data_IF_885038905038
#
_entry.id   IF_885038905038
#
_cell.length_a   1.000
_cell.length_b   1.000
_cell.length_c   1.000
_cell.angle_alpha   90.00
_cell.angle_beta   90.00
_cell.angle_gamma   90.00
#
_symmetry.space_group_name_H-M   'P 1'
#
loop_
_entity.id
_entity.type
_entity.pdbx_description
1 polymer ?
#
# COMPACT_ATOMS: atom_id res chain seq x y z
N UNK A 1 -1.00 13.94 27.03
CA UNK A 1 -0.53 12.20 27.03
C UNK A 1 -0.83 11.80 28.38
N UNK A 2 -0.34 12.53 29.79
CA UNK A 2 0.20 12.45 30.88
C UNK A 2 -0.98 12.74 32.15
N UNK A 3 -2.26 13.55 31.38
CA UNK A 3 -3.08 13.83 31.94
C UNK A 3 -4.34 12.87 31.61
N UNK A 4 -4.29 12.10 30.22
CA UNK A 4 -5.40 11.20 30.04
C UNK A 4 -5.17 9.91 30.92
N UNK A 5 -3.55 9.43 30.73
CA UNK A 5 -3.44 8.06 31.32
C UNK A 5 -4.09 8.44 33.00
N UNK A 6 -3.11 9.38 33.67
CA UNK A 6 -4.02 9.59 35.40
C UNK A 6 -5.52 10.01 35.01
N UNK A 7 -6.27 10.47 34.71
CA UNK A 7 -7.63 10.33 34.25
C UNK A 7 -8.08 8.60 33.99
N UNK A 8 -7.78 8.01 32.90
CA UNK A 8 -7.78 6.40 33.14
C UNK A 8 -7.23 5.88 34.36
N UNK A 9 -6.56 6.00 35.14
CA UNK A 9 -6.23 5.04 36.22
C UNK A 9 -7.09 5.57 37.07
N UNK A 10 -7.63 6.48 37.72
CA UNK A 10 -8.67 7.30 38.14
C UNK A 10 -10.25 6.52 38.47
N UNK A 11 -10.02 6.64 37.18
CA UNK A 11 -11.53 5.47 36.62
C UNK A 11 -11.31 4.19 37.13
N UNK A 12 -10.53 3.54 36.68
CA UNK A 12 -10.49 2.18 37.07
C UNK A 12 -9.96 1.67 38.09
N UNK A 13 -9.69 3.06 39.35
CA UNK A 13 -9.73 3.11 40.83
C UNK A 13 -11.32 3.42 41.01
N UNK A 14 -11.96 3.95 40.38
CA UNK A 14 -13.21 3.96 40.60
C UNK A 14 -14.53 3.00 40.55
N UNK A 15 -13.93 1.81 39.88
CA UNK A 15 -14.51 0.82 39.66
C UNK A 15 -15.30 0.45 38.18
N UNK A 16 -14.24 1.48 37.08
CA UNK A 16 -14.17 1.08 35.78
C UNK A 16 -13.27 0.47 35.12
N UNK A 17 -12.75 -0.55 35.74
CA UNK A 17 -11.84 -1.13 35.46
C UNK A 17 -11.45 -1.41 33.53
N UNK A 18 -12.37 -1.30 32.81
CA UNK A 18 -12.57 -1.47 31.31
C UNK A 18 -12.14 -0.20 30.53
N UNK A 19 -11.80 1.32 31.58
CA UNK A 19 -11.58 2.39 31.06
C UNK A 19 -9.79 2.80 30.59
N UNK A 20 -10.25 2.83 29.55
CA UNK A 20 -8.72 2.97 28.30
C UNK A 20 -8.82 4.53 27.96
N UNK A 21 -7.56 4.29 26.91
CA UNK A 21 -7.11 6.04 26.53
C UNK A 21 -7.18 5.33 24.97
N UNK A 22 -8.01 5.75 24.60
CA UNK A 22 -7.58 5.56 22.96
C UNK A 22 -7.49 6.66 22.12
N UNK A 23 -6.67 6.27 21.06
CA UNK A 23 -5.49 7.28 20.58
C UNK A 23 -4.21 6.94 21.13
N UNK A 24 -3.83 6.54 21.98
CA UNK A 24 -2.98 6.40 22.47
C UNK A 24 -1.64 5.75 21.29
N UNK A 25 -2.31 4.09 20.66
CA UNK A 25 -1.67 3.51 19.99
C UNK A 25 -2.14 3.18 18.95
N UNK A 26 -3.41 3.64 18.30
CA UNK A 26 -4.42 3.39 17.20
C UNK A 26 -4.05 4.04 16.19
N UNK A 27 -3.68 3.38 15.29
CA UNK A 27 -3.40 4.27 13.77
C UNK A 27 -1.71 4.53 14.14
N UNK A 28 -1.04 4.32 14.61
CA UNK A 28 0.08 5.14 14.96
C UNK A 28 0.65 6.28 16.07
N UNK A 29 -0.74 6.27 16.27
CA UNK A 29 -1.40 7.18 18.20
C UNK A 29 -1.93 8.49 17.12
N UNK A 30 -2.88 8.96 17.42
CA UNK A 30 -3.69 10.00 17.12
C UNK A 30 -3.49 11.63 17.70
N UNK A 31 -3.72 12.48 16.73
CA UNK A 31 -3.16 14.03 17.64
C UNK A 31 -4.73 14.26 18.31
N UNK A 32 -5.85 13.04 18.52
CA UNK A 32 -6.53 13.59 19.81
C UNK A 32 -6.67 12.59 20.02
N UNK A 33 -6.80 12.50 21.36
CA UNK A 33 -6.74 11.20 22.38
C UNK A 33 -8.28 11.59 23.37
N UNK A 34 -9.00 9.89 23.43
CA UNK A 34 -10.21 9.87 24.49
C UNK A 34 -9.60 9.31 26.08
N UNK A 35 -10.92 9.66 26.91
CA UNK A 35 -10.68 8.82 27.83
C UNK A 35 -11.82 8.25 28.05
N UNK A 36 -11.93 7.08 27.50
CA UNK A 36 -13.04 6.03 27.65
C UNK A 36 -13.56 5.41 29.23
N UNK A 37 -14.42 5.43 29.66
CA UNK A 37 -14.74 4.79 30.43
C UNK A 37 -15.06 3.01 30.88
N UNK A 38 -15.12 3.06 29.08
CA UNK A 38 -15.08 1.15 29.08
C UNK A 38 -14.57 1.17 27.57
N UNK A 39 -14.57 -0.24 27.16
CA UNK A 39 -13.61 -0.55 25.86
C UNK A 39 -14.28 0.23 24.96
N UNK A 40 -13.34 0.29 23.65
CA UNK A 40 -13.45 1.39 22.68
C UNK A 40 -15.47 0.90 22.15
N UNK A 41 -15.62 -1.02 21.86
CA UNK A 41 -16.68 -1.17 21.24
C UNK A 41 -18.00 -0.44 22.07
N UNK A 42 -17.86 -0.17 23.31
CA UNK A 42 -19.15 0.41 23.83
C UNK A 42 -19.08 1.57 23.30
N UNK A 43 -18.90 2.50 22.98
CA UNK A 43 -19.16 3.48 21.90
C UNK A 43 -18.82 3.75 20.56
N UNK A 44 -18.97 2.29 19.72
CA UNK A 44 -18.84 1.71 18.52
C UNK A 44 -17.72 2.33 17.81
N UNK A 45 -16.69 2.25 18.48
CA UNK A 45 -15.14 2.90 18.21
C UNK A 45 -14.89 1.37 18.27
N UNK A 46 -13.82 1.24 16.78
CA UNK A 46 -13.02 0.21 16.43
C UNK A 46 -12.15 -0.47 17.46
N UNK A 47 -11.50 -1.64 17.83
CA UNK A 47 -10.53 -1.97 19.08
C UNK A 47 -9.13 -1.38 18.01
N UNK A 48 -8.88 -1.82 16.98
CA UNK A 48 -7.56 -2.30 16.47
C UNK A 48 -8.02 -1.58 14.15
N UNK A 49 -8.12 -0.03 14.55
CA UNK A 49 -7.86 0.42 13.39
C UNK A 49 -6.77 0.50 12.50
N UNK A 50 -7.13 -0.28 11.40
CA UNK A 50 -6.02 0.13 10.24
C UNK A 50 -6.05 0.23 9.27
N UNK A 51 -4.78 1.18 8.74
CA UNK A 51 -4.62 2.34 7.70
C UNK A 51 -4.95 1.17 6.23
N UNK A 52 -5.68 1.62 5.53
CA UNK A 52 -6.10 1.50 4.25
C UNK A 52 -5.30 1.29 3.51
N UNK A 53 -3.80 1.99 3.82
CA UNK A 53 -2.97 2.54 3.06
C UNK A 53 -1.59 1.03 2.82
N UNK A 54 -2.63 0.19 3.56
CA UNK A 54 -1.35 -1.44 3.54
C UNK A 54 -1.10 -1.63 2.27
N UNK A 55 -1.94 -1.36 1.29
CA UNK A 55 -2.29 -2.28 -0.28
C UNK A 55 -1.58 -1.40 -1.38
N UNK A 56 -1.19 -0.22 -0.85
CA UNK A 56 -0.45 1.44 -2.10
C UNK A 56 0.43 0.39 -2.88
N UNK A 57 1.28 -0.63 -2.33
CA UNK A 57 2.27 -1.25 -3.27
C UNK A 57 1.62 -2.69 -4.36
N UNK A 58 0.72 -3.21 -3.59
CA UNK A 58 -0.14 -4.36 -4.92
C UNK A 58 -0.39 -3.07 -6.07
N UNK A 59 -1.65 -2.32 -5.45
CA UNK A 59 -1.87 -1.63 -6.45
C UNK A 59 -1.12 -0.94 -7.59
N UNK A 60 0.15 -0.11 -7.21
CA UNK A 60 1.03 -0.11 -7.92
C UNK A 60 1.70 -0.45 -9.28
N UNK A 61 1.96 -2.25 -8.40
CA UNK A 61 2.03 -3.22 -9.51
C UNK A 61 2.13 -3.14 -10.48
N UNK A 62 0.31 -3.22 -10.18
CA UNK A 62 -0.36 -3.28 -12.07
C UNK A 62 -0.24 -2.21 -12.81
N UNK A 63 -0.20 -0.80 -12.57
CA UNK A 63 0.38 0.35 -13.10
C UNK A 63 1.94 -0.15 -14.00
N UNK A 64 2.70 -0.52 -13.17
CA UNK A 64 4.11 -0.40 -13.62
C UNK A 64 4.44 -1.60 -14.78
N UNK A 65 3.50 -2.89 -14.46
CA UNK A 65 3.74 -3.96 -14.95
C UNK A 65 3.36 -3.72 -16.89
N UNK A 66 1.91 -3.12 -16.86
CA UNK A 66 1.24 -2.35 -17.86
C UNK A 66 2.14 -1.65 -18.53
N UNK A 67 2.52 -0.53 -18.42
CA UNK A 67 3.33 0.11 -18.50
C UNK A 67 4.61 -0.72 -19.41
N UNK A 68 5.51 -1.47 -18.59
CA UNK A 68 6.78 -2.37 -18.80
C UNK A 68 6.41 -3.45 -20.25
N UNK A 69 4.75 -3.96 -20.39
CA UNK A 69 4.87 -4.45 -21.01
C UNK A 69 4.23 -3.65 -22.49
N UNK A 70 4.13 -2.63 -22.56
CA UNK A 70 3.58 -1.95 -23.56
C UNK A 70 4.97 -1.05 -24.02
N UNK A 71 6.11 -1.31 -23.34
CA UNK A 71 7.31 -0.51 -24.04
C UNK A 71 8.62 -1.41 -24.34
N UNK A 72 8.11 -2.75 -23.90
CA UNK A 72 9.31 -3.81 -24.29
C UNK A 72 8.78 -4.57 -25.21
N UNK A 73 7.70 -5.22 -25.36
CA UNK A 73 6.86 -5.96 -26.76
C UNK A 73 7.18 -5.27 -28.07
N UNK A 74 6.78 -4.14 -28.12
CA UNK A 74 7.37 -3.24 -29.47
C UNK A 74 8.49 -3.10 -29.90
N UNK A 75 9.62 -2.67 -28.46
CA UNK A 75 11.23 -2.71 -28.62
C UNK A 75 11.56 -4.25 -29.00
N UNK A 76 11.13 -5.31 -28.28
CA UNK A 76 11.72 -6.96 -28.70
C UNK A 76 11.18 -7.32 -30.33
N UNK A 77 9.79 -6.78 -30.55
CA UNK A 77 9.15 -7.25 -31.96
C UNK A 77 9.96 -6.26 -32.95
N UNK A 78 10.36 -5.41 -32.78
CA UNK A 78 11.43 -4.83 -33.97
C UNK A 78 12.84 -5.24 -33.85
N UNK A 79 13.25 -5.67 -32.83
CA UNK A 79 14.36 -6.27 -32.96
C UNK A 79 14.66 -8.09 -33.58
N UNK A 80 13.60 -8.47 -33.61
CA UNK A 80 13.35 -9.95 -34.40
C UNK A 80 13.24 -9.57 -35.65
N UNK A 81 12.40 -8.36 -35.89
CA UNK A 81 12.28 -8.08 -37.64
C UNK A 81 13.60 -7.95 -38.00
N UNK A 82 14.56 -7.50 -37.44
CA UNK A 82 16.38 -7.42 -38.21
C UNK A 82 17.09 -8.33 -38.79
N UNK A 83 16.40 -9.88 -38.14
CA UNK A 83 17.34 -11.16 -38.25
C UNK A 83 16.15 -11.56 -39.79
N UNK A 84 15.37 -11.03 -40.18
CA UNK A 84 14.22 -11.31 -41.68
C UNK A 84 15.13 -10.50 -42.76
N UNK A 85 15.85 -9.00 -42.63
CA UNK A 85 16.47 -8.09 -43.49
C UNK A 85 17.54 -8.44 -43.59
N UNK A 86 18.72 -9.11 -42.92
CA UNK A 86 19.95 -9.58 -42.67
C UNK A 86 19.94 -11.01 -43.52
N UNK A 87 19.00 -11.96 -43.76
CA UNK A 87 18.65 -13.25 -44.66
C UNK A 87 18.08 -12.82 -45.87
N UNK A 88 17.72 -11.54 -46.00
CA UNK A 88 17.19 -11.20 -47.25
C UNK A 88 18.45 -10.58 -48.32
N UNK A 89 18.96 -9.85 -47.43
CA UNK A 89 20.24 -9.34 -48.22
C UNK A 89 21.27 -9.85 -48.60
N UNK A 90 21.55 -10.97 -47.83
CA UNK A 90 22.24 -12.18 -48.16
C UNK A 90 22.21 -12.91 -49.56
N UNK A 91 21.28 -13.23 -49.64
CA UNK A 91 20.32 -14.05 -50.65
C UNK A 91 20.07 -12.91 -52.25
N UNK A 92 20.11 -11.87 -52.04
CA UNK A 92 20.99 -11.19 -53.92
C UNK A 92 22.20 -11.07 -54.52
N UNK A 93 22.80 -12.26 -54.81
CA UNK A 93 23.58 -11.85 -55.87
C UNK A 93 22.72 -11.24 -56.98
N UNK A 94 23.62 -10.22 -57.68
CA UNK A 94 24.04 -9.77 -58.83
C UNK A 94 23.14 -10.41 -59.91
N UNK A 95 22.27 -9.98 -60.22
CA UNK A 95 21.59 -9.98 -61.59
C UNK A 95 20.77 -8.92 -62.64
N UNK A 96 21.85 -8.45 -63.39
CA UNK A 96 22.15 -6.93 -64.70
C UNK A 96 23.44 -6.38 -63.81
N UNK A 97 24.15 -6.39 -64.95
CA UNK A 97 24.15 -6.88 -66.40
C UNK A 97 25.33 -7.76 -67.23
#
# INVERSE_FOLDING_TARGET
MAQGRKRVEQLRLTGKGSANLYGEYELGGLNVLYVLADRPSAYGLPQNPLVAAGNLVGNWLSGVATAGVLTLLPFWLLFRRKESLAAQVTVEPQKGE
#
